data_IF_216434283499
#
_entry.id   IF_216434283499
#
_cell.length_a   1.000
_cell.length_b   1.000
_cell.length_c   1.000
_cell.angle_alpha   90.00
_cell.angle_beta   90.00
_cell.angle_gamma   90.00
#
_symmetry.space_group_name_H-M   'P 1'
#
loop_
_entity.id
_entity.type
_entity.pdbx_description
1 polymer ?
#
# COMPACT_ATOMS: atom_id res chain seq x y z
N UNK A 1 9.00 30.01 -39.69
CA UNK A 1 9.32 29.19 -39.14
C UNK A 1 10.70 28.90 -38.54
N UNK A 2 11.21 29.14 -37.76
CA UNK A 2 12.41 29.46 -37.28
C UNK A 2 13.56 27.90 -37.28
N UNK A 3 13.77 27.35 -37.95
CA UNK A 3 14.49 25.58 -37.57
C UNK A 3 15.54 26.05 -36.58
N UNK A 4 15.65 26.80 -35.62
CA UNK A 4 16.94 26.70 -34.71
C UNK A 4 16.09 26.25 -33.07
N UNK A 5 15.23 26.11 -32.94
CA UNK A 5 14.03 26.23 -31.22
C UNK A 5 14.74 24.49 -31.35
N UNK A 6 15.54 24.60 -30.07
CA UNK A 6 15.53 23.32 -29.21
C UNK A 6 14.67 23.25 -28.06
N UNK A 7 14.02 22.14 -27.68
CA UNK A 7 13.39 21.92 -26.43
C UNK A 7 14.11 21.01 -25.39
N UNK A 8 14.00 21.59 -24.25
CA UNK A 8 14.87 21.17 -23.38
C UNK A 8 13.43 20.45 -22.36
N UNK A 9 13.82 19.23 -22.48
CA UNK A 9 12.97 18.22 -20.90
C UNK A 9 13.37 17.28 -20.50
N UNK A 10 13.55 16.47 -19.31
CA UNK A 10 13.71 15.59 -18.40
C UNK A 10 12.97 14.32 -19.32
N UNK A 11 13.97 13.43 -19.38
CA UNK A 11 13.97 11.98 -19.35
C UNK A 11 13.27 11.25 -17.84
N UNK A 12 12.66 10.07 -17.99
CA UNK A 12 11.96 9.16 -16.76
C UNK A 12 13.20 9.01 -15.72
N UNK A 13 14.47 8.92 -16.27
CA UNK A 13 15.93 9.35 -15.27
C UNK A 13 16.33 10.55 -14.92
N UNK A 14 15.59 11.29 -14.73
CA UNK A 14 15.65 12.81 -14.34
C UNK A 14 17.07 13.64 -15.42
N UNK A 15 17.67 13.14 -16.47
CA UNK A 15 18.69 13.59 -17.16
C UNK A 15 17.62 14.42 -18.46
N UNK A 16 18.43 15.66 -18.00
CA UNK A 16 17.80 16.66 -19.64
C UNK A 16 18.47 16.54 -20.86
N UNK A 17 17.35 16.60 -21.70
CA UNK A 17 17.49 15.96 -23.41
C UNK A 17 17.36 17.26 -23.58
N UNK A 18 18.18 17.92 -24.83
CA UNK A 18 17.65 18.65 -25.72
C UNK A 18 17.48 17.78 -27.24
N UNK A 19 15.92 17.71 -27.98
CA UNK A 19 16.04 18.10 -28.83
C UNK A 19 15.49 19.23 -29.70
N UNK A 20 15.60 19.29 -31.26
CA UNK A 20 14.87 20.04 -32.35
C UNK A 20 13.40 20.04 -32.06
N UNK A 21 12.81 21.60 -32.12
CA UNK A 21 12.00 21.41 -31.87
C UNK A 21 10.64 20.85 -33.20
N UNK A 22 11.70 20.06 -34.59
CA UNK A 22 10.92 19.60 -35.29
C UNK A 22 10.97 17.98 -35.40
N UNK A 23 11.26 17.56 -34.18
CA UNK A 23 11.05 16.61 -33.57
C UNK A 23 10.05 16.09 -32.56
N UNK A 24 9.08 17.38 -32.28
CA UNK A 24 8.07 17.55 -31.62
C UNK A 24 7.35 16.32 -31.94
N UNK A 25 6.98 15.46 -30.43
CA UNK A 25 5.97 14.73 -30.74
C UNK A 25 6.69 13.19 -31.72
N UNK A 26 8.10 13.06 -31.46
CA UNK A 26 8.72 11.87 -32.06
C UNK A 26 9.43 11.36 -30.70
N UNK A 27 9.86 9.84 -31.10
CA UNK A 27 10.55 9.28 -30.12
C UNK A 27 12.24 9.79 -30.23
N UNK A 28 12.70 10.15 -29.36
CA UNK A 28 14.45 10.25 -28.62
C UNK A 28 15.07 9.43 -27.68
N UNK A 29 15.94 8.87 -28.15
CA UNK A 29 16.38 7.82 -27.07
C UNK A 29 17.35 8.63 -25.82
N UNK A 30 17.22 8.82 -24.71
CA UNK A 30 18.50 9.34 -23.67
C UNK A 30 19.30 9.02 -23.88
N UNK A 31 20.13 9.44 -23.41
CA UNK A 31 21.88 8.72 -23.37
C UNK A 31 22.50 8.37 -22.38
N UNK A 32 21.60 8.60 -21.59
CA UNK A 32 22.06 8.20 -20.51
C UNK A 32 21.53 6.59 -20.05
N UNK A 33 20.49 6.25 -20.50
CA UNK A 33 19.09 5.36 -19.80
C UNK A 33 18.86 4.95 -20.77
N UNK A 34 19.12 5.07 -22.45
CA UNK A 34 18.69 4.54 -23.81
C UNK A 34 17.40 4.26 -23.49
N UNK A 35 16.40 4.85 -22.36
CA UNK A 35 14.87 4.75 -22.47
C UNK A 35 14.36 5.99 -23.78
N UNK A 36 13.61 5.33 -24.74
CA UNK A 36 12.65 6.37 -25.28
C UNK A 36 12.19 7.18 -25.02
N UNK A 37 12.05 8.12 -25.33
CA UNK A 37 11.33 9.54 -24.45
C UNK A 37 10.48 10.61 -25.63
N UNK A 38 9.39 10.84 -25.49
CA UNK A 38 8.74 11.79 -26.55
C UNK A 38 9.33 13.08 -26.43
N UNK A 39 8.94 13.70 -27.61
CA UNK A 39 10.23 15.26 -27.29
C UNK A 39 8.10 15.63 -27.46
N UNK A 40 8.00 16.69 -25.92
CA UNK A 40 6.81 17.57 -26.13
C UNK A 40 6.67 18.23 -26.73
N UNK A 41 5.50 18.57 -27.60
CA UNK A 41 4.77 19.52 -28.35
C UNK A 41 4.39 20.97 -28.11
N UNK A 42 5.32 21.69 -28.48
CA UNK A 42 4.56 22.94 -28.25
C UNK A 42 3.35 23.24 -29.02
N UNK A 43 2.41 23.23 -28.82
CA UNK A 43 1.37 23.90 -29.14
C UNK A 43 0.07 22.91 -28.44
N UNK A 44 -0.80 23.07 -27.16
CA UNK A 44 -2.45 23.39 -26.95
C UNK A 44 -2.23 24.61 -25.76
N UNK A 45 -2.77 25.54 -25.53
CA UNK A 45 -3.18 26.68 -24.56
C UNK A 45 -4.65 26.21 -23.96
N UNK A 46 -4.25 25.20 -23.52
CA UNK A 46 -5.07 24.45 -22.30
C UNK A 46 -4.36 23.57 -21.78
N UNK A 47 -3.99 23.23 -19.57
CA UNK A 47 -4.02 22.52 -19.45
C UNK A 47 -5.32 21.65 -19.43
N UNK A 48 -5.11 20.41 -20.52
CA UNK A 48 -5.80 19.65 -20.27
C UNK A 48 -5.17 18.64 -18.99
N UNK A 49 -6.23 18.72 -18.28
CA UNK A 49 -5.56 17.97 -16.57
C UNK A 49 -5.38 16.63 -17.41
N UNK A 50 -3.73 15.83 -17.30
CA UNK A 50 -3.27 14.87 -17.45
C UNK A 50 -4.85 14.10 -16.76
N UNK A 51 -5.12 13.28 -17.77
CA UNK A 51 -6.39 12.35 -17.30
C UNK A 51 -5.61 11.24 -16.26
N UNK A 52 -5.41 11.40 -15.30
CA UNK A 52 -4.74 10.97 -14.17
C UNK A 52 -5.29 9.35 -14.27
N UNK A 53 -4.97 7.91 -14.50
CA UNK A 53 -5.73 6.90 -15.09
C UNK A 53 -6.60 6.35 -14.01
N UNK A 54 -8.27 6.60 -14.00
CA UNK A 54 -9.18 6.74 -12.94
C UNK A 54 -8.76 5.92 -12.02
N UNK A 55 -8.15 4.53 -12.08
CA UNK A 55 -7.96 3.11 -11.60
C UNK A 55 -6.69 3.03 -10.73
N UNK A 56 -6.37 4.01 -10.58
CA UNK A 56 -5.22 4.18 -9.65
C UNK A 56 -5.31 5.16 -7.90
N UNK A 57 -6.67 5.37 -8.05
CA UNK A 57 -7.00 6.15 -6.50
C UNK A 57 -7.60 5.08 -5.72
N UNK A 58 -7.10 4.17 -5.00
CA UNK A 58 -8.04 3.38 -3.97
C UNK A 58 -8.52 4.68 -3.13
N UNK A 59 -9.55 5.17 -2.51
CA UNK A 59 -10.09 6.19 -2.46
C UNK A 59 -9.72 6.70 -0.76
N UNK A 60 -9.23 7.97 -0.71
CA UNK A 60 -9.02 8.70 0.42
C UNK A 60 -9.70 7.62 1.63
N UNK A 61 -11.10 7.69 1.41
CA UNK A 61 -11.62 7.08 2.42
C UNK A 61 -11.16 5.65 3.05
N UNK A 62 -10.53 4.96 2.13
CA UNK A 62 -10.26 3.51 2.50
C UNK A 62 -8.88 3.51 3.09
N UNK A 63 -8.06 4.33 2.81
CA UNK A 63 -6.88 4.94 3.78
C UNK A 63 -7.30 5.38 5.10
N UNK A 64 -8.31 6.40 5.61
CA UNK A 64 -9.20 6.99 6.19
C UNK A 64 -9.22 5.54 7.48
N UNK A 65 -10.40 4.72 6.71
CA UNK A 65 -10.98 3.77 7.50
C UNK A 65 -10.04 2.89 7.84
N UNK A 66 -9.01 2.41 7.28
CA UNK A 66 -7.66 2.24 7.56
C UNK A 66 -7.10 2.34 9.16
N UNK A 67 -6.59 3.54 9.17
CA UNK A 67 -5.89 4.31 9.96
C UNK A 67 -7.12 4.59 10.93
N UNK A 68 -8.75 4.54 10.78
CA UNK A 68 -9.52 5.12 11.91
C UNK A 68 -9.73 3.22 12.73
N UNK A 69 -9.88 2.39 11.85
CA UNK A 69 -9.55 1.62 12.58
C UNK A 69 -8.45 0.86 12.92
N UNK A 70 -7.07 1.05 13.01
CA UNK A 70 -6.06 1.11 13.69
C UNK A 70 -6.09 1.99 14.60
N UNK A 71 -6.29 3.15 15.23
CA UNK A 71 -6.07 4.10 15.52
C UNK A 71 -7.31 3.53 16.59
N UNK A 72 -8.22 3.71 16.58
CA UNK A 72 -9.96 3.05 17.37
C UNK A 72 -9.74 1.38 18.39
N UNK A 73 -8.81 1.05 17.69
CA UNK A 73 -8.06 -0.40 18.00
C UNK A 73 -7.53 -0.59 19.08
N UNK A 74 -6.29 0.43 18.95
CA UNK A 74 -5.48 0.77 19.60
C UNK A 74 -5.75 1.75 20.63
N UNK A 75 -6.83 2.46 20.79
CA UNK A 75 -6.96 2.83 21.68
C UNK A 75 -7.90 2.03 22.73
N UNK A 76 -8.62 2.10 21.80
CA UNK A 76 -9.67 0.51 22.57
C UNK A 76 -9.08 0.20 23.30
N UNK A 77 -7.48 -1.21 23.21
CA UNK A 77 -6.84 -1.71 23.92
C UNK A 77 -6.35 -0.74 25.18
N UNK A 78 -5.82 0.24 24.90
CA UNK A 78 -5.15 1.14 25.95
C UNK A 78 -6.10 1.14 27.00
N UNK A 79 -7.72 2.08 26.56
CA UNK A 79 -8.66 2.05 27.25
C UNK A 79 -8.93 0.75 28.14
N UNK A 80 -8.81 -0.41 27.50
CA UNK A 80 -9.12 -1.62 28.51
C UNK A 80 -8.31 -2.12 29.80
N UNK A 81 -6.21 -2.01 29.04
CA UNK A 81 -5.08 -2.51 29.98
C UNK A 81 -5.15 -1.53 30.47
N UNK A 82 -5.24 0.01 30.67
CA UNK A 82 -4.30 0.78 31.02
C UNK A 82 -5.76 1.81 32.25
N UNK A 83 -6.68 1.81 31.79
CA UNK A 83 -7.97 2.33 32.51
C UNK A 83 -8.79 1.72 33.35
N UNK A 84 -9.30 0.87 32.09
CA UNK A 84 -10.41 -0.26 33.00
C UNK A 84 -9.68 -1.73 33.21
N UNK A 85 -8.60 -1.83 34.04
CA UNK A 85 -8.16 -3.14 33.50
C UNK A 85 -8.72 -4.02 35.42
N UNK A 86 -9.14 -3.02 35.90
CA UNK A 86 -9.12 -3.79 37.16
C UNK A 86 -10.65 -3.75 36.97
N UNK A 87 -11.57 -3.00 36.44
CA UNK A 87 -13.08 -3.90 36.13
C UNK A 87 -13.30 -5.00 35.83
N UNK A 88 -12.65 -5.40 34.90
CA UNK A 88 -12.89 -6.90 34.34
C UNK A 88 -12.27 -7.97 34.89
N UNK A 89 -12.73 -9.15 34.64
CA UNK A 89 -12.56 -10.23 34.83
C UNK A 89 -11.49 -10.85 33.77
N UNK A 90 -10.47 -12.05 34.17
CA UNK A 90 -9.61 -12.34 33.20
C UNK A 90 -10.89 -13.20 31.94
N UNK A 91 -11.93 -13.90 32.23
CA UNK A 91 -12.62 -13.99 31.23
C UNK A 91 -12.99 -13.02 30.42
N UNK A 92 -13.35 -12.15 31.01
CA UNK A 92 -13.76 -10.72 30.30
C UNK A 92 -12.72 -10.60 29.38
N UNK A 93 -11.60 -10.51 29.69
CA UNK A 93 -10.56 -9.62 28.78
C UNK A 93 -10.50 -10.33 27.95
N UNK A 94 -10.24 -11.89 28.07
CA UNK A 94 -10.54 -12.85 26.76
C UNK A 94 -11.13 -12.41 25.86
N UNK A 95 -12.81 -12.25 26.53
CA UNK A 95 -14.24 -11.70 25.41
C UNK A 95 -13.70 -10.98 24.60
N UNK A 96 -13.22 -9.82 25.73
CA UNK A 96 -13.43 -8.73 24.76
C UNK A 96 -12.18 -8.59 23.46
N UNK A 97 -11.19 -9.25 23.76
CA UNK A 97 -9.75 -8.98 23.19
C UNK A 97 -10.14 -9.28 20.93
N UNK A 98 -11.12 -9.92 20.76
CA UNK A 98 -11.27 -10.12 19.37
C UNK A 98 -11.66 -8.02 18.97
N UNK A 99 -12.60 -7.39 19.80
CA UNK A 99 -13.24 -5.98 19.73
C UNK A 99 -12.38 -5.19 19.64
N UNK A 100 -11.22 -4.86 20.03
CA UNK A 100 -9.50 -4.21 19.77
C UNK A 100 -8.87 -4.77 18.96
N UNK A 101 -8.58 -6.31 18.84
CA UNK A 101 -7.19 -6.67 18.12
C UNK A 101 -8.17 -6.88 16.62
N UNK A 102 -9.14 -7.28 16.14
CA UNK A 102 -9.65 -7.49 14.76
C UNK A 102 -9.59 -5.63 13.99
N UNK A 103 -10.00 -4.80 14.85
CA UNK A 103 -10.00 -3.84 13.98
C UNK A 103 -8.00 -2.92 13.85
N UNK A 104 -7.46 -3.64 15.01
CA UNK A 104 -6.13 -3.14 14.46
C UNK A 104 -5.32 -4.29 13.42
N UNK A 105 -5.60 -5.36 13.42
CA UNK A 105 -5.12 -6.11 12.43
C UNK A 105 -5.43 -5.29 11.34
N UNK A 106 -6.65 -5.42 10.86
CA UNK A 106 -7.41 -5.06 9.47
C UNK A 106 -7.09 -3.72 9.49
N UNK A 107 -7.05 -2.80 10.17
CA UNK A 107 -5.88 -1.31 9.54
C UNK A 107 -4.74 -1.50 9.16
N UNK A 108 -3.73 -2.56 9.96
CA UNK A 108 -2.28 -2.42 9.87
C UNK A 108 -2.40 -3.20 8.27
N UNK A 109 -3.35 -4.07 7.77
CA UNK A 109 -3.17 -5.07 6.62
C UNK A 109 -3.52 -4.45 5.95
N UNK A 110 -4.87 -3.57 5.93
CA UNK A 110 -5.05 -2.97 4.92
C UNK A 110 -4.28 -1.24 4.58
N UNK A 111 -3.83 -0.57 5.49
CA UNK A 111 -2.87 0.48 5.43
C UNK A 111 -1.54 -0.45 4.47
N UNK A 112 -0.67 -1.40 4.90
CA UNK A 112 0.37 -1.73 4.17
C UNK A 112 -0.47 -2.48 2.66
N UNK A 113 -1.42 -2.84 2.50
CA UNK A 113 -1.91 -3.89 1.37
C UNK A 113 -1.76 -2.56 0.43
N UNK A 114 -2.72 -1.07 0.93
CA UNK A 114 -2.59 0.07 0.16
C UNK A 114 -1.34 0.72 -0.46
N UNK A 115 0.18 0.60 0.60
CA UNK A 115 0.89 1.14 0.28
C UNK A 115 1.75 0.21 -0.59
N UNK A 116 1.55 -1.39 -1.01
CA UNK A 116 2.27 -2.08 -1.69
C UNK A 116 1.67 -1.98 -3.14
N UNK A 117 0.38 -1.58 -3.28
CA UNK A 117 -0.41 -1.84 -4.33
C UNK A 117 -0.33 -0.51 -5.04
N UNK A 118 -0.16 1.16 -4.29
CA UNK A 118 0.39 1.85 -5.07
C UNK A 118 1.82 1.69 -5.92
N UNK A 119 2.95 0.72 -5.07
CA UNK A 119 4.67 0.63 -5.33
C UNK A 119 4.49 -0.33 -6.88
N UNK A 120 3.49 -0.75 -7.40
CA UNK A 120 2.44 -1.81 -8.10
C UNK A 120 2.31 -1.02 -9.52
N UNK A 121 1.44 -0.04 -9.01
CA UNK A 121 0.84 1.20 -10.02
C UNK A 121 1.80 2.11 -10.22
N UNK A 122 2.56 2.26 -9.79
CA UNK A 122 4.17 3.24 -10.21
C UNK A 122 5.05 2.12 -10.71
N UNK A 123 4.60 0.95 -11.50
CA UNK A 123 5.82 0.16 -12.50
C UNK A 123 6.71 -0.53 -11.49
N UNK A 124 6.60 -0.29 -10.66
CA UNK A 124 8.16 -1.00 -10.04
C UNK A 124 8.11 -2.47 -9.29
N UNK A 125 6.44 -3.31 -9.43
CA UNK A 125 6.71 -4.39 -9.18
C UNK A 125 5.97 -4.93 -9.96
N UNK A 126 5.38 -6.22 -10.28
CA UNK A 126 4.59 -6.73 -11.03
C UNK A 126 3.35 -7.49 -10.05
N UNK A 127 3.83 -7.99 -8.88
CA UNK A 127 2.94 -8.47 -7.93
C UNK A 127 2.61 -7.96 -6.66
N UNK A 128 1.91 -8.34 -5.50
CA UNK A 128 1.68 -8.39 -4.72
C UNK A 128 2.65 -9.07 -3.46
N UNK A 129 3.10 -10.46 -3.74
CA UNK A 129 3.62 -10.69 -3.40
C UNK A 129 5.19 -10.44 -3.49
N UNK A 130 5.93 -10.20 -4.78
CA UNK A 130 7.29 -9.81 -5.28
C UNK A 130 7.48 -8.23 -4.12
N UNK A 131 6.27 -7.47 -4.03
CA UNK A 131 6.89 -6.63 -3.47
C UNK A 131 6.67 -6.92 -1.46
N UNK A 132 5.88 -7.97 -1.38
CA UNK A 132 5.99 -8.22 0.08
C UNK A 132 7.07 -9.27 0.18
N UNK A 133 7.68 -9.91 -0.34
CA UNK A 133 9.13 -10.23 -0.09
C UNK A 133 10.11 -9.53 -0.20
N UNK A 134 10.23 -8.60 -1.22
CA UNK A 134 11.21 -7.66 -0.92
C UNK A 134 11.36 -6.40 0.57
N UNK A 135 10.20 -7.06 0.85
CA UNK A 135 9.92 -6.23 2.87
C UNK A 135 10.45 -6.97 3.63
N UNK A 136 10.03 -8.29 3.57
CA UNK A 136 10.64 -9.22 4.12
C UNK A 136 11.93 -9.50 4.29
N UNK A 137 12.62 -9.56 2.98
CA UNK A 137 14.55 -9.16 2.95
C UNK A 137 14.76 -7.94 3.65
N UNK A 138 14.37 -7.12 3.77
CA UNK A 138 14.54 -5.99 5.15
C UNK A 138 14.66 -6.19 6.12
N UNK A 139 13.45 -6.50 6.59
CA UNK A 139 12.87 -6.88 7.80
C UNK A 139 13.24 -8.25 8.94
N UNK A 140 13.36 -9.11 7.91
CA UNK A 140 13.97 -10.39 8.18
C UNK A 140 12.64 -11.02 8.60
N UNK A 141 12.98 -12.74 8.62
CA UNK A 141 12.44 -13.63 8.70
C UNK A 141 11.31 -13.52 9.64
N UNK A 142 10.92 -12.85 10.76
CA UNK A 142 9.67 -12.22 11.81
C UNK A 142 8.47 -11.66 10.73
N UNK A 143 9.05 -11.04 9.94
CA UNK A 143 8.00 -10.38 8.81
C UNK A 143 7.86 -11.32 7.50
N UNK A 144 8.23 -12.23 7.40
CA UNK A 144 7.52 -13.68 6.57
C UNK A 144 6.40 -13.83 7.38
N UNK A 145 6.32 -14.37 8.85
CA UNK A 145 5.22 -15.05 9.81
C UNK A 145 3.87 -13.87 9.55
N UNK A 146 4.29 -12.64 9.67
CA UNK A 146 3.31 -11.05 9.78
C UNK A 146 2.92 -11.00 8.29
N UNK A 147 3.69 -10.94 6.98
CA UNK A 147 3.59 -11.13 5.73
C UNK A 147 2.77 -12.36 4.94
N UNK A 148 2.72 -13.41 5.95
CA UNK A 148 2.22 -14.46 4.98
C UNK A 148 0.55 -14.60 4.32
N UNK A 149 -0.14 -13.87 5.22
CA UNK A 149 -1.09 -13.45 4.24
C UNK A 149 -1.22 -12.74 2.77
N UNK A 150 -0.33 -11.92 2.79
CA UNK A 150 0.33 -11.72 1.42
C UNK A 150 0.67 -12.25 0.38
N UNK A 151 1.50 -13.02 0.81
CA UNK A 151 2.28 -14.32 0.43
C UNK A 151 1.33 -15.53 -0.59
N UNK A 152 0.43 -15.93 -0.09
CA UNK A 152 -0.51 -16.85 -0.35
C UNK A 152 -1.28 -16.61 -1.84
N UNK A 153 -1.81 -15.26 -1.80
CA UNK A 153 -2.85 -15.08 -3.16
C UNK A 153 -2.89 -14.38 -3.29
N UNK A 154 -2.81 -14.40 -5.27
CA UNK A 154 -2.64 -12.93 -5.40
C UNK A 154 -3.88 -12.11 -5.84
N UNK A 155 -3.70 -11.19 -4.76
CA UNK A 155 -4.68 -10.48 -4.40
C UNK A 155 -4.69 -9.19 -5.25
N UNK A 156 -6.19 -8.89 -5.82
CA UNK A 156 -6.30 -7.37 -6.63
C UNK A 156 -6.88 -6.33 -5.98
N UNK A 157 -6.77 -6.75 -4.58
CA UNK A 157 -7.74 -5.68 -3.67
C UNK A 157 -7.11 -5.72 -2.50
N UNK A 158 -7.41 -4.44 -1.64
CA UNK A 158 -6.59 -4.41 -0.52
C UNK A 158 -7.79 -4.83 0.71
N UNK A 159 -8.80 -4.69 0.18
CA UNK A 159 -9.86 -4.74 1.40
C UNK A 159 -10.06 -6.85 1.45
N UNK A 160 -9.99 -6.81 0.28
CA UNK A 160 -9.85 -8.67 0.44
C UNK A 160 -8.60 -8.93 1.47
N UNK A 161 -7.60 -8.53 1.42
CA UNK A 161 -6.46 -9.28 1.74
C UNK A 161 -6.19 -8.62 3.44
N UNK A 162 -6.83 -7.13 4.06
CA UNK A 162 -7.23 -6.83 5.09
C UNK A 162 -8.37 -7.78 5.74
N UNK A 163 -9.11 -7.89 5.14
CA UNK A 163 -10.37 -8.75 5.38
C UNK A 163 -9.80 -10.46 6.04
N UNK A 164 -8.99 -10.74 5.31
CA UNK A 164 -8.67 -12.29 4.81
C UNK A 164 -7.58 -12.46 5.69
N UNK A 165 -6.80 -11.70 5.76
CA UNK A 165 -5.81 -11.28 7.13
C UNK A 165 -6.13 -11.47 8.73
N UNK A 166 -7.77 -10.19 8.79
CA UNK A 166 -7.93 -10.11 9.99
C UNK A 166 -8.37 -11.28 10.30
N UNK A 167 -9.50 -12.29 9.31
CA UNK A 167 -9.83 -13.60 9.84
C UNK A 167 -8.92 -14.28 10.12
N UNK A 168 -7.73 -14.57 9.48
CA UNK A 168 -7.09 -15.44 9.24
C UNK A 168 -6.30 -15.57 11.38
N UNK A 169 -5.94 -14.64 11.43
CA UNK A 169 -5.43 -14.07 12.47
C UNK A 169 -6.52 -14.02 14.10
N UNK A 170 -8.03 -13.73 13.88
CA UNK A 170 -8.68 -13.98 14.56
C UNK A 170 -9.10 -15.29 15.03
N UNK A 171 -9.11 -16.53 13.97
CA UNK A 171 -9.15 -18.33 13.92
C UNK A 171 -8.21 -18.22 14.70
N UNK A 172 -6.63 -17.61 14.27
CA UNK A 172 -5.63 -18.24 15.16
C UNK A 172 -5.69 -17.88 16.82
N UNK A 173 -6.04 -16.38 17.05
CA UNK A 173 -6.06 -15.90 18.18
C UNK A 173 -7.17 -16.70 19.04
N UNK A 174 -8.16 -16.62 18.69
CA UNK A 174 -9.35 -18.13 19.22
C UNK A 174 -9.06 -19.36 19.91
N UNK A 175 -8.44 -20.08 18.19
CA UNK A 175 -7.61 -21.23 18.94
C UNK A 175 -6.51 -21.47 19.95
N UNK A 176 -5.57 -20.28 19.98
CA UNK A 176 -4.81 -20.05 20.61
C UNK A 176 -5.58 -19.69 22.21
N UNK A 177 -6.97 -19.42 22.76
CA UNK A 177 -7.46 -19.26 23.69
C UNK A 177 -8.07 -20.22 24.69
N UNK A 178 -9.17 -21.12 23.19
CA UNK A 178 -8.89 -22.20 23.41
C UNK A 178 -8.42 -23.45 23.84
N UNK A 179 -7.07 -23.45 23.42
CA UNK A 179 -6.38 -24.33 23.42
C UNK A 179 -5.22 -23.74 25.14
N UNK A 180 -5.08 -22.94 25.15
CA UNK A 180 -3.94 -22.42 26.46
C UNK A 180 -5.43 -22.11 27.76
N UNK A 181 -6.39 -21.22 27.61
CA UNK A 181 -7.55 -21.43 28.32
C UNK A 181 -8.81 -22.51 28.06
N UNK A 182 -9.08 -23.91 28.63
CA UNK A 182 -10.04 -24.30 27.67
C UNK A 182 -11.20 -24.12 28.79
N UNK A 183 -10.85 -23.46 29.98
CA UNK A 183 -11.67 -23.36 31.29
C UNK A 183 -12.47 -21.88 31.07
N UNK A 184 -11.85 -21.42 30.65
CA UNK A 184 -12.79 -19.60 30.30
C UNK A 184 -13.44 -19.49 28.80
#
# INVERSE_FOLDING_TARGET
MNPGQQVDFHASCGHLISAPAGRAGQDVRCPHCHQAVRVPTPDLPYASPVAVPAGAVEPIVLTAVYLTALLGGILGAGLIYLVNFDEFSESELVTITPLWFFPIVFGLYGFVAQRLLRRIAAGHVATLSEAARGSIDVAGHWAALVLFPFLVLKWRSSLLVSLAAAVFWAVLLWLFFALLFPTL
#
